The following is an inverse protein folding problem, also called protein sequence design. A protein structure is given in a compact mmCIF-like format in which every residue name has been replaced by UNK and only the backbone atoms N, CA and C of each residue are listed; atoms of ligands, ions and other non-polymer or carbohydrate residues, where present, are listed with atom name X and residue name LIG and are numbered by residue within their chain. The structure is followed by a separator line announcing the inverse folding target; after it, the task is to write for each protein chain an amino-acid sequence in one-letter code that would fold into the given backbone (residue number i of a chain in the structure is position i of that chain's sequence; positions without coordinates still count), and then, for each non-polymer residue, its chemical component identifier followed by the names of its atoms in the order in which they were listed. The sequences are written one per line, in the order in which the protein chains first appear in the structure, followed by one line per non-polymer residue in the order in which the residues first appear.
data_IF_456577199493
#
_entry.id   IF_456577199493
#
_cell.length_a   1.000
_cell.length_b   1.000
_cell.length_c   1.000
_cell.angle_alpha   90.00
_cell.angle_beta   90.00
_cell.angle_gamma   90.00
#
_symmetry.space_group_name_H-M   'P 1'
#
loop_
_entity.id
_entity.type
_entity.pdbx_description
1 polymer ?
#
# COMPACT_ATOMS: atom_id res chain seq x y z
N UNK A 1 -40.00 -7.89 -18.33
CA UNK A 1 -39.17 -7.65 -18.47
C UNK A 1 -37.90 -8.06 -19.00
N UNK A 2 -37.43 -8.19 -20.41
CA UNK A 2 -36.60 -8.63 -21.29
C UNK A 2 -35.32 -7.84 -20.81
N UNK A 3 -34.07 -8.13 -20.06
CA UNK A 3 -32.85 -8.00 -20.21
C UNK A 3 -31.93 -8.76 -21.16
N UNK A 4 -31.52 -7.05 -21.64
CA UNK A 4 -30.46 -7.27 -22.75
C UNK A 4 -29.45 -7.35 -22.53
N UNK A 5 -28.52 -8.23 -22.01
CA UNK A 5 -27.17 -8.16 -21.76
C UNK A 5 -26.18 -8.22 -23.56
N UNK A 6 -25.75 -7.00 -23.48
CA UNK A 6 -24.69 -6.79 -24.68
C UNK A 6 -22.87 -7.13 -23.85
N UNK A 7 -22.79 -8.05 -24.68
CA UNK A 7 -21.46 -8.66 -23.83
C UNK A 7 -20.38 -7.85 -25.12
N UNK A 8 -19.27 -6.76 -24.34
CA UNK A 8 -18.50 -6.00 -25.40
C UNK A 8 -17.47 -6.71 -25.29
N UNK A 9 -16.86 -7.70 -25.58
CA UNK A 9 -15.52 -8.14 -25.35
C UNK A 9 -14.16 -7.38 -26.72
N UNK A 10 -13.67 -6.59 -25.45
CA UNK A 10 -12.95 -5.69 -25.69
C UNK A 10 -10.86 -6.17 -25.77
N UNK A 11 -10.84 -6.61 -26.99
CA UNK A 11 -9.22 -6.95 -27.40
C UNK A 11 -8.26 -6.41 -26.94
N UNK A 12 -7.63 -7.07 -25.75
CA UNK A 12 -6.20 -6.72 -25.38
C UNK A 12 -4.98 -6.65 -26.28
N UNK A 13 -4.31 -6.09 -27.00
CA UNK A 13 -3.51 -6.26 -27.87
C UNK A 13 -2.26 -6.69 -26.62
N UNK A 14 -2.21 -8.43 -26.93
CA UNK A 14 -0.41 -8.46 -26.38
C UNK A 14 0.76 -8.70 -27.39
N UNK A 15 1.55 -8.08 -27.19
CA UNK A 15 2.74 -7.97 -27.29
C UNK A 15 3.81 -9.32 -27.52
N UNK A 16 3.65 -9.95 -28.63
CA UNK A 16 4.11 -11.21 -28.54
C UNK A 16 5.83 -11.10 -29.12
N UNK A 17 7.17 -11.29 -28.38
CA UNK A 17 8.37 -11.36 -28.92
C UNK A 17 8.46 -12.49 -28.65
N UNK A 18 8.82 -13.05 -30.24
CA UNK A 18 9.27 -14.01 -30.86
C UNK A 18 10.50 -14.37 -30.67
N UNK A 19 11.36 -15.09 -29.88
CA UNK A 19 12.62 -15.61 -30.28
C UNK A 19 12.55 -17.30 -31.18
N UNK A 20 13.33 -17.34 -31.87
CA UNK A 20 13.55 -17.99 -33.05
C UNK A 20 14.75 -18.64 -32.47
N UNK A 21 14.97 -20.01 -31.81
CA UNK A 21 15.87 -21.22 -32.39
C UNK A 21 15.85 -22.31 -32.67
N UNK A 22 16.41 -22.77 -33.87
CA UNK A 22 16.29 -23.84 -34.46
C UNK A 22 17.11 -25.10 -33.83
N UNK A 23 16.59 -26.53 -33.69
CA UNK A 23 17.37 -27.34 -33.31
C UNK A 23 16.68 -28.58 -33.84
N UNK A 24 17.63 -29.35 -34.49
CA UNK A 24 16.99 -30.57 -35.13
C UNK A 24 16.65 -32.17 -34.15
N UNK A 25 16.57 -32.90 -34.98
CA UNK A 25 15.42 -34.27 -34.47
C UNK A 25 16.54 -35.62 -33.93
N UNK A 26 15.89 -36.03 -32.68
CA UNK A 26 16.39 -37.21 -32.28
C UNK A 26 15.14 -37.91 -30.69
N UNK A 27 14.49 -38.90 -31.39
CA UNK A 27 13.76 -39.73 -30.75
C UNK A 27 14.11 -40.07 -28.84
N UNK A 28 12.36 -40.27 -29.04
CA UNK A 28 12.29 -41.51 -27.18
C UNK A 28 11.06 -40.77 -26.70
N UNK A 29 10.03 -41.48 -27.27
CA UNK A 29 8.68 -41.14 -26.14
C UNK A 29 8.75 -41.37 -25.24
N UNK A 30 9.17 -40.30 -24.46
CA UNK A 30 8.92 -40.76 -22.96
C UNK A 30 7.17 -40.15 -22.87
N UNK A 31 6.53 -41.33 -22.40
CA UNK A 31 5.09 -40.88 -21.63
C UNK A 31 4.91 -40.11 -20.50
N UNK A 32 5.88 -39.07 -20.22
CA UNK A 32 5.32 -38.36 -19.05
C UNK A 32 3.91 -37.73 -19.12
N UNK A 33 3.39 -37.62 -18.31
CA UNK A 33 1.71 -37.27 -18.05
C UNK A 33 2.27 -35.83 -18.49
N UNK A 34 1.03 -34.87 -19.34
CA UNK A 34 0.76 -34.05 -19.56
C UNK A 34 1.00 -32.81 -18.50
N UNK A 35 2.03 -32.36 -18.06
CA UNK A 35 2.37 -31.40 -17.78
C UNK A 35 1.36 -30.31 -17.76
N UNK A 36 0.50 -29.91 -16.15
CA UNK A 36 -1.26 -29.52 -15.83
C UNK A 36 -1.07 -27.86 -16.70
N UNK A 37 -1.00 -27.55 -17.64
CA UNK A 37 -1.19 -26.02 -18.20
C UNK A 37 -0.84 -25.08 -16.96
N UNK A 38 -0.32 -24.19 -16.68
CA UNK A 38 0.06 -23.34 -15.65
C UNK A 38 -1.04 -22.30 -15.70
N UNK A 39 -1.35 -22.23 -14.61
CA UNK A 39 -3.25 -21.24 -14.34
C UNK A 39 -2.36 -19.73 -13.71
N UNK A 40 -2.82 -18.88 -14.62
CA UNK A 40 -2.55 -17.68 -14.00
C UNK A 40 -4.40 -16.66 -14.35
N UNK A 41 -4.15 -16.02 -12.96
CA UNK A 41 -5.37 -14.99 -12.93
C UNK A 41 -5.28 -13.58 -14.15
N UNK A 42 -6.38 -13.50 -14.34
CA UNK A 42 -6.60 -12.47 -15.43
C UNK A 42 -8.30 -11.10 -14.53
N UNK A 43 -8.18 -10.09 -15.01
CA UNK A 43 -9.15 -8.94 -14.47
C UNK A 43 -9.57 -8.64 -15.74
N UNK A 44 -10.89 -8.83 -16.03
CA UNK A 44 -11.68 -8.77 -16.98
C UNK A 44 -12.72 -7.64 -16.19
N UNK A 45 -13.35 -6.85 -17.49
CA UNK A 45 -14.99 -6.10 -17.07
C UNK A 45 -15.95 -5.98 -17.46
N UNK A 46 -16.76 -6.26 -16.27
CA UNK A 46 -18.02 -6.61 -16.94
C UNK A 46 -19.14 -5.19 -16.99
N UNK A 47 -19.47 -4.93 -17.84
CA UNK A 47 -20.41 -3.34 -17.69
C UNK A 47 -21.98 -3.78 -17.65
N UNK A 48 -22.83 -3.12 -17.29
CA UNK A 48 -24.18 -3.63 -16.22
C UNK A 48 -24.72 -1.87 -16.75
N UNK A 49 -25.54 -1.69 -17.39
CA UNK A 49 -26.47 -0.35 -18.16
C UNK A 49 -27.94 -0.99 -17.78
N UNK A 50 -28.95 0.26 -17.07
CA UNK A 50 -29.93 -0.13 -17.22
C UNK A 50 -30.54 1.50 -17.01
N UNK A 51 -31.76 2.05 -17.86
CA UNK A 51 -32.33 3.41 -17.57
C UNK A 51 -34.05 2.94 -16.92
N UNK A 52 -34.44 3.19 -15.56
CA UNK A 52 -35.71 3.67 -15.37
C UNK A 52 -36.02 4.58 -16.17
N UNK A 53 -37.34 4.64 -16.71
CA UNK A 53 -38.52 5.47 -17.40
C UNK A 53 -39.95 6.09 -16.61
N UNK A 54 -40.55 7.06 -16.40
CA UNK A 54 -41.71 7.28 -16.28
C UNK A 54 -42.54 7.25 -17.55
N UNK A 55 -44.24 6.89 -17.03
CA UNK A 55 -45.00 6.46 -18.16
C UNK A 55 -45.03 7.12 -19.89
N UNK A 56 -44.13 8.35 -19.76
CA UNK A 56 -44.71 8.69 -20.85
C UNK A 56 -43.28 8.53 -21.81
N UNK A 57 -42.42 7.73 -20.93
CA UNK A 57 -40.85 7.61 -21.54
C UNK A 57 -39.93 8.30 -21.22
N UNK A 58 -40.33 9.54 -20.64
CA UNK A 58 -39.21 10.37 -20.11
C UNK A 58 -38.32 9.39 -19.23
N UNK A 59 -36.55 9.58 -19.49
CA UNK A 59 -35.32 8.67 -18.48
C UNK A 59 -35.67 9.50 -17.32
N UNK A 60 -35.52 9.04 -15.82
CA UNK A 60 -35.29 9.51 -14.82
C UNK A 60 -34.43 9.68 -14.05
N UNK A 61 -33.77 8.42 -14.32
CA UNK A 61 -32.25 7.31 -13.71
C UNK A 61 -31.97 6.55 -15.04
N UNK A 62 -30.53 6.57 -15.08
CA UNK A 62 -29.51 6.14 -15.45
C UNK A 62 -28.62 5.27 -14.59
N UNK A 63 -28.48 4.62 -14.86
CA UNK A 63 -27.61 3.14 -14.10
C UNK A 63 -26.37 2.79 -15.24
N UNK A 64 -25.14 2.56 -15.16
CA UNK A 64 -24.19 1.86 -15.25
C UNK A 64 -23.01 1.85 -14.25
N UNK A 65 -22.47 0.27 -14.22
CA UNK A 65 -21.53 0.00 -13.55
C UNK A 65 -20.54 -0.64 -14.14
N UNK A 66 -19.05 -0.78 -14.06
CA UNK A 66 -18.29 -0.91 -14.74
C UNK A 66 -17.96 -2.56 -13.45
N UNK A 67 -17.94 -3.70 -13.24
CA UNK A 67 -17.56 -4.29 -12.59
C UNK A 67 -16.42 -5.44 -12.71
N UNK A 68 -15.57 -5.64 -12.09
CA UNK A 68 -14.57 -6.56 -12.11
C UNK A 68 -14.92 -8.00 -11.88
N UNK A 69 -14.18 -8.69 -13.10
CA UNK A 69 -14.42 -10.43 -12.93
C UNK A 69 -12.80 -10.85 -12.66
N UNK A 70 -12.85 -11.58 -12.00
CA UNK A 70 -11.47 -12.18 -12.07
C UNK A 70 -11.89 -13.76 -12.56
N UNK A 71 -11.45 -13.71 -13.81
CA UNK A 71 -10.54 -15.28 -14.52
C UNK A 71 -9.72 -15.85 -14.77
N UNK A 72 -9.99 -17.44 -14.56
CA UNK A 72 -8.61 -18.14 -14.33
C UNK A 72 -8.84 -18.70 -15.75
N UNK A 73 -7.18 -18.09 -16.33
CA UNK A 73 -6.73 -18.62 -18.20
C UNK A 73 -5.63 -19.59 -17.73
N UNK A 74 -5.55 -20.38 -18.82
CA UNK A 74 -4.90 -21.37 -19.89
C UNK A 74 -3.56 -20.38 -20.05
N UNK A 75 -2.47 -20.76 -19.88
CA UNK A 75 -0.93 -20.38 -20.48
C UNK A 75 -1.20 -19.89 -22.37
N UNK A 76 -2.17 -20.47 -23.03
CA UNK A 76 -2.77 -20.58 -24.22
C UNK A 76 -3.72 -19.35 -24.35
N UNK A 77 -4.06 -18.47 -23.13
CA UNK A 77 -4.82 -17.43 -22.81
C UNK A 77 -6.47 -17.75 -23.15
N UNK A 78 -6.92 -19.59 -23.10
CA UNK A 78 -8.11 -20.15 -22.64
C UNK A 78 -8.94 -19.93 -21.34
N UNK A 79 -10.12 -19.43 -21.40
CA UNK A 79 -11.09 -19.43 -19.91
C UNK A 79 -10.73 -20.84 -19.32
N UNK A 80 -10.50 -20.58 -18.37
CA UNK A 80 -10.58 -22.26 -17.53
C UNK A 80 -11.77 -22.32 -16.95
N UNK A 81 -12.93 -23.59 -17.14
CA UNK A 81 -13.93 -23.83 -16.41
C UNK A 81 -13.80 -25.13 -16.22
N UNK A 82 -14.14 -25.13 -14.54
CA UNK A 82 -13.87 -26.69 -13.92
C UNK A 82 -14.62 -27.49 -14.30
N UNK A 83 -15.89 -27.84 -15.00
CA UNK A 83 -16.26 -28.09 -15.63
C UNK A 83 -16.09 -29.25 -16.88
N UNK A 84 -15.15 -28.47 -17.94
CA UNK A 84 -14.59 -29.11 -18.78
C UNK A 84 -13.26 -29.85 -18.88
N UNK A 85 -12.94 -28.94 -17.41
CA UNK A 85 -11.19 -29.98 -17.16
C UNK A 85 -11.29 -30.73 -16.15
N UNK A 86 -12.25 -31.30 -15.75
CA UNK A 86 -12.67 -32.33 -14.67
C UNK A 86 -12.62 -33.38 -15.79
N UNK A 87 -13.18 -33.44 -16.74
CA UNK A 87 -13.21 -34.70 -18.02
C UNK A 87 -12.29 -35.26 -18.53
N UNK A 88 -11.40 -34.10 -19.13
CA UNK A 88 -10.56 -33.76 -20.10
C UNK A 88 -8.95 -34.60 -19.87
N UNK A 89 -8.50 -34.26 -18.42
CA UNK A 89 -7.35 -34.10 -18.11
C UNK A 89 -7.03 -34.91 -16.14
N UNK A 90 -8.22 -35.68 -16.21
CA UNK A 90 -8.09 -36.55 -15.13
C UNK A 90 -7.72 -35.40 -13.61
N UNK A 91 -8.35 -34.01 -13.74
CA UNK A 91 -8.91 -33.38 -12.93
C UNK A 91 -7.48 -32.55 -11.79
N UNK A 92 -6.74 -31.59 -12.38
CA UNK A 92 -5.74 -31.06 -11.07
C UNK A 92 -5.65 -29.57 -11.44
N UNK A 93 -7.05 -28.98 -11.84
CA UNK A 93 -6.62 -27.58 -11.45
C UNK A 93 -6.82 -26.95 -9.95
N UNK A 94 -5.54 -26.32 -9.80
CA UNK A 94 -5.92 -25.19 -8.83
C UNK A 94 -7.10 -25.16 -7.52
N UNK A 95 -7.08 -26.24 -6.71
CA UNK A 95 -8.94 -25.81 -5.56
C UNK A 95 -8.35 -24.74 -4.72
N UNK A 96 -7.48 -24.01 -5.07
CA UNK A 96 -7.29 -22.32 -3.94
C UNK A 96 -7.43 -21.65 -5.21
N UNK A 97 -6.75 -21.67 -6.26
CA UNK A 97 -6.65 -21.14 -7.37
C UNK A 97 -8.38 -20.66 -7.99
N UNK A 98 -9.02 -21.42 -7.90
CA UNK A 98 -10.59 -21.83 -8.19
C UNK A 98 -11.39 -21.42 -7.00
N UNK A 99 -10.83 -21.30 -5.72
CA UNK A 99 -11.85 -21.05 -4.53
C UNK A 99 -11.54 -19.85 -4.44
N UNK A 100 -10.53 -18.81 -4.62
CA UNK A 100 -10.26 -17.58 -4.94
C UNK A 100 -10.89 -16.76 -5.65
N UNK A 101 -10.99 -17.15 -7.09
CA UNK A 101 -11.53 -16.42 -8.46
C UNK A 101 -13.22 -16.52 -7.37
N UNK A 102 -14.26 -17.84 -7.08
CA UNK A 102 -15.18 -17.39 -6.75
C UNK A 102 -15.48 -16.54 -5.68
N UNK A 103 -14.67 -16.95 -4.25
CA UNK A 103 -14.86 -15.80 -3.46
C UNK A 103 -14.80 -14.21 -3.87
N UNK A 104 -13.98 -14.03 -4.68
CA UNK A 104 -14.03 -12.28 -5.35
C UNK A 104 -15.21 -12.28 -6.36
N UNK A 105 -15.15 -13.22 -6.96
CA UNK A 105 -16.46 -12.90 -8.08
C UNK A 105 -17.80 -12.60 -7.29
N UNK A 106 -18.05 -13.86 -6.10
CA UNK A 106 -19.36 -13.28 -5.18
C UNK A 106 -19.68 -12.20 -4.92
N UNK A 107 -18.18 -11.76 -4.32
CA UNK A 107 -18.83 -10.02 -3.54
C UNK A 107 -19.00 -9.51 -4.80
N UNK A 108 -18.24 -9.35 -5.71
CA UNK A 108 -18.80 -8.68 -6.93
C UNK A 108 -20.41 -8.29 -7.34
N UNK A 109 -20.53 -9.64 -7.78
CA UNK A 109 -21.92 -10.12 -7.63
C UNK A 109 -22.98 -9.18 -6.64
N UNK A 110 -22.26 -9.42 -5.57
CA UNK A 110 -22.75 -8.60 -4.01
C UNK A 110 -23.08 -7.07 -4.12
N UNK A 111 -21.36 -6.89 -4.36
CA UNK A 111 -21.62 -5.10 -4.97
C UNK A 111 -22.38 -4.94 -5.91
N UNK A 112 -22.98 -5.40 -7.10
CA UNK A 112 -23.44 -5.23 -7.90
C UNK A 112 -25.23 -5.37 -7.47
N UNK A 113 -25.80 -6.39 -6.79
CA UNK A 113 -27.11 -6.24 -6.37
C UNK A 113 -26.99 -5.08 -4.71
N UNK A 114 -26.14 -4.46 -4.87
CA UNK A 114 -26.35 -3.14 -3.65
C UNK A 114 -26.51 -2.16 -4.68
N UNK A 115 -25.84 -2.09 -6.06
CA UNK A 115 -25.88 -0.80 -6.33
C UNK A 115 -27.39 -1.28 -7.42
N UNK A 116 -27.85 -1.77 -7.62
CA UNK A 116 -28.76 -2.49 -8.43
C UNK A 116 -30.39 -1.84 -7.56
N UNK A 117 -29.92 -2.38 -6.12
CA UNK A 117 -31.07 -1.54 -4.69
C UNK A 117 -30.98 -0.35 -4.66
N UNK A 118 -29.80 -0.10 -4.89
CA UNK A 118 -30.17 1.58 -4.68
C UNK A 118 -30.34 2.41 -5.89
N UNK A 119 -29.96 1.89 -6.93
CA UNK A 119 -30.77 2.64 -8.19
C UNK A 119 -32.12 2.58 -8.13
N UNK A 120 -32.65 1.52 -7.99
CA UNK A 120 -33.99 1.05 -7.59
C UNK A 120 -34.50 1.73 -6.80
N UNK A 121 -34.22 2.60 -5.45
CA UNK A 121 -34.41 3.32 -4.47
C UNK A 121 -34.51 4.69 -5.09
N UNK A 122 -33.57 5.24 -6.15
CA UNK A 122 -33.56 6.54 -6.54
C UNK A 122 -34.57 6.36 -7.78
N UNK A 123 -34.75 5.22 -8.45
CA UNK A 123 -35.67 5.70 -9.42
C UNK A 123 -37.14 5.48 -9.04
N UNK A 124 -37.30 4.99 -7.90
CA UNK A 124 -38.86 5.39 -7.18
C UNK A 124 -38.78 6.73 -6.75
N UNK A 125 -37.95 7.39 -6.06
CA UNK A 125 -37.89 8.58 -5.45
C UNK A 125 -38.03 9.60 -6.58
N UNK A 126 -37.30 9.27 -7.71
CA UNK A 126 -37.48 9.90 -8.84
C UNK A 126 -38.28 10.20 -9.67
N UNK A 127 -39.52 9.17 -9.94
CA UNK A 127 -40.49 8.89 -10.16
C UNK A 127 -41.93 9.32 -9.57
N UNK A 128 -41.74 9.63 -8.16
CA UNK A 128 -42.63 9.99 -7.07
C UNK A 128 -42.47 12.11 -7.66
N UNK A 129 -41.05 12.36 -7.42
CA UNK A 129 -41.00 13.72 -7.96
C UNK A 129 -41.52 14.01 -9.42
N UNK A 130 -41.27 13.67 -9.88
CA UNK A 130 -41.47 13.85 -11.45
C UNK A 130 -43.25 13.58 -11.83
N UNK A 131 -43.82 12.84 -11.06
CA UNK A 131 -44.88 12.75 -10.86
C UNK A 131 -45.84 14.09 -10.54
N UNK A 132 -45.27 15.14 -9.35
CA UNK A 132 -45.56 16.32 -8.79
C UNK A 132 -44.92 17.35 -9.77
N UNK A 133 -43.96 17.56 -10.06
CA UNK A 133 -43.39 18.61 -10.36
C UNK A 133 -43.03 18.75 -12.00
N UNK A 134 -42.88 17.34 -12.49
CA UNK A 134 -42.60 16.93 -14.57
C UNK A 134 -41.27 17.56 -14.39
N UNK A 135 -40.62 17.64 -15.78
CA UNK A 135 -39.55 17.72 -16.11
C UNK A 135 -38.53 18.61 -15.05
N UNK A 136 -39.19 19.74 -13.90
CA UNK A 136 -38.30 20.74 -13.20
C UNK A 136 -37.66 19.73 -12.02
N UNK A 137 -37.98 18.52 -11.71
CA UNK A 137 -37.07 17.69 -11.16
C UNK A 137 -35.67 17.69 -11.76
N UNK A 138 -35.86 17.58 -12.96
CA UNK A 138 -33.92 17.75 -13.55
C UNK A 138 -33.22 19.35 -13.93
N UNK A 139 -32.27 19.25 -12.99
CA UNK A 139 -31.77 20.42 -12.89
C UNK A 139 -31.05 20.46 -14.29
N UNK A 140 -30.99 21.35 -15.44
CA UNK A 140 -30.63 21.28 -16.81
C UNK A 140 -30.75 20.32 -17.46
N UNK A 141 -31.98 19.69 -16.97
CA UNK A 141 -32.58 18.48 -18.41
C UNK A 141 -31.82 16.69 -17.92
N UNK A 142 -30.83 16.87 -17.21
CA UNK A 142 -30.54 16.16 -16.54
C UNK A 142 -31.16 15.20 -16.18
N UNK A 143 -31.17 14.29 -16.16
CA UNK A 143 -31.72 12.82 -15.62
C UNK A 143 -31.06 12.62 -14.10
N UNK A 144 -31.26 11.74 -13.07
CA UNK A 144 -30.34 11.12 -12.52
C UNK A 144 -29.48 10.01 -12.51
N UNK A 145 -27.97 10.08 -12.06
CA UNK A 145 -27.66 8.98 -12.27
C UNK A 145 -26.71 8.52 -11.03
N UNK A 146 -26.66 6.86 -11.24
CA UNK A 146 -25.76 5.91 -10.54
C UNK A 146 -24.49 5.14 -11.11
N UNK A 147 -23.73 5.61 -11.16
CA UNK A 147 -22.62 4.92 -11.83
C UNK A 147 -21.40 4.21 -11.05
N UNK A 148 -20.52 3.47 -11.47
CA UNK A 148 -19.30 2.94 -10.74
C UNK A 148 -18.42 2.34 -11.92
N UNK A 149 -17.16 3.17 -11.78
CA UNK A 149 -16.26 3.34 -12.83
C UNK A 149 -14.88 3.15 -12.29
N UNK A 150 -14.43 1.13 -12.62
CA UNK A 150 -13.13 0.98 -12.44
C UNK A 150 -12.01 2.37 -13.16
N UNK A 151 -11.16 2.92 -11.82
CA UNK A 151 -10.17 4.19 -11.76
C UNK A 151 -8.67 3.41 -11.82
N UNK A 152 -8.55 2.47 -11.17
CA UNK A 152 -7.13 1.36 -11.07
C UNK A 152 -7.50 -0.08 -10.80
N UNK A 153 -6.53 -0.91 -11.62
CA UNK A 153 -6.45 -2.25 -10.95
C UNK A 153 -4.72 -2.59 -11.17
N UNK A 154 -4.42 -3.05 -10.25
CA UNK A 154 -3.31 -3.43 -9.89
C UNK A 154 -3.35 -5.17 -9.22
N UNK A 155 -2.31 -5.64 -10.27
CA UNK A 155 -2.07 -7.24 -9.61
C UNK A 155 -0.68 -7.54 -9.62
N UNK A 156 -0.43 -8.31 -8.41
CA UNK A 156 1.29 -8.64 -8.57
C UNK A 156 1.06 -10.19 -9.19
N UNK A 157 2.27 -10.67 -9.29
CA UNK A 157 2.20 -12.14 -9.94
C UNK A 157 1.48 -13.76 -9.29
N UNK A 158 -0.10 -12.84 -9.48
CA UNK A 158 -1.17 -13.89 -8.80
C UNK A 158 -0.79 -13.98 -7.43
N UNK A 159 -0.78 -12.99 -6.79
CA UNK A 159 -0.85 -13.23 -5.11
C UNK A 159 -1.71 -12.00 -4.57
N UNK A 160 -1.59 -10.79 -5.52
CA UNK A 160 -2.36 -9.52 -4.60
C UNK A 160 -3.34 -9.14 -6.08
N UNK A 161 -4.44 -8.83 -5.68
CA UNK A 161 -5.13 -7.90 -6.59
C UNK A 161 -5.85 -6.44 -5.79
N UNK A 162 -5.52 -5.59 -6.33
CA UNK A 162 -6.16 -4.52 -5.76
C UNK A 162 -6.99 -3.64 -6.77
N UNK A 163 -8.09 -3.38 -6.66
CA UNK A 163 -8.68 -2.72 -7.53
C UNK A 163 -9.27 -0.94 -6.67
N UNK A 164 -9.58 -0.23 -7.35
CA UNK A 164 -10.17 0.64 -6.80
C UNK A 164 -11.26 1.51 -8.26
N UNK A 165 -12.52 2.41 -7.47
CA UNK A 165 -13.54 2.23 -8.52
C UNK A 165 -13.98 3.75 -8.06
N UNK A 166 -14.53 4.46 -8.58
CA UNK A 166 -15.52 5.51 -8.80
C UNK A 166 -16.67 5.40 -8.74
N UNK A 167 -17.81 5.88 -7.02
CA UNK A 167 -19.36 5.40 -7.33
C UNK A 167 -19.66 6.93 -7.38
N UNK A 168 -20.09 7.56 -8.38
CA UNK A 168 -20.84 8.71 -8.81
C UNK A 168 -22.24 8.48 -8.48
N UNK A 169 -22.87 9.56 -8.15
CA UNK A 169 -24.58 9.56 -8.07
C UNK A 169 -24.70 11.39 -8.01
N UNK A 170 -26.30 11.44 -8.77
CA UNK A 170 -26.34 12.69 -9.09
C UNK A 170 -27.71 12.51 -9.16
N UNK A 171 -28.64 13.44 -7.74
CA UNK A 171 -30.06 13.03 -7.45
C UNK A 171 -30.70 14.41 -7.88
N UNK A 172 -30.36 15.32 -8.70
CA UNK A 172 -30.73 16.35 -9.29
C UNK A 172 -30.65 17.40 -8.79
N UNK A 173 -29.66 17.66 -7.75
CA UNK A 173 -29.40 18.31 -6.84
C UNK A 173 -28.04 19.80 -7.12
N UNK A 174 -27.42 20.44 -6.61
CA UNK A 174 -26.22 21.65 -6.64
C UNK A 174 -25.08 21.05 -7.65
N UNK A 175 -25.24 19.40 -6.94
CA UNK A 175 -23.21 19.30 -7.36
C UNK A 175 -23.47 17.36 -7.20
N UNK A 176 -23.18 16.28 -7.71
CA UNK A 176 -23.35 14.73 -7.60
C UNK A 176 -22.17 15.33 -6.22
N UNK A 177 -22.47 13.70 -5.47
CA UNK A 177 -21.41 13.24 -4.70
C UNK A 177 -20.70 11.63 -5.33
N UNK A 178 -19.50 11.74 -5.31
CA UNK A 178 -18.54 11.12 -5.42
C UNK A 178 -17.81 10.38 -4.23
N UNK A 179 -17.91 8.95 -4.20
CA UNK A 179 -17.23 7.89 -3.36
C UNK A 179 -16.66 7.31 -4.12
N UNK A 180 -15.32 6.98 -3.41
CA UNK A 180 -13.67 5.80 -3.72
C UNK A 180 -14.65 4.82 -3.18
N UNK A 181 -14.60 3.27 -3.72
CA UNK A 181 -14.39 2.01 -3.49
C UNK A 181 -12.68 1.58 -3.38
N UNK A 182 -12.42 0.58 -2.93
CA UNK A 182 -11.46 -0.30 -3.41
C UNK A 182 -12.30 -1.79 -2.53
N UNK A 183 -10.99 -2.97 -3.25
CA UNK A 183 -11.31 -4.36 -2.81
C UNK A 183 -9.40 -4.77 -2.92
N UNK A 184 -9.00 -4.75 -1.71
CA UNK A 184 -8.05 -5.35 -1.86
C UNK A 184 -7.81 -6.75 -1.93
N UNK A 185 -7.56 -7.93 -2.46
CA UNK A 185 -7.74 -9.37 -2.07
C UNK A 185 -6.81 -9.98 -2.36
N UNK A 186 -5.80 -11.48 -1.14
CA UNK A 186 -5.28 -12.40 -1.44
C UNK A 186 -5.52 -13.35 -2.66
N UNK A 187 -4.97 -13.56 -3.55
CA UNK A 187 -5.21 -14.53 -4.45
C UNK A 187 -4.17 -15.67 -3.69
N UNK A 188 -3.78 -15.81 -2.79
CA UNK A 188 -3.36 -16.82 -2.79
C UNK A 188 -4.08 -17.52 -1.68
N UNK A 189 -5.19 -17.41 -0.63
CA UNK A 189 -5.79 -17.75 0.62
C UNK A 189 -7.25 -17.22 -0.13
N UNK A 190 -7.42 -16.24 -0.78
CA UNK A 190 -8.52 -15.50 -1.21
C UNK A 190 -9.53 -15.23 -0.85
N UNK A 191 -9.22 -14.37 0.45
CA UNK A 191 -9.60 -13.46 1.24
C UNK A 191 -9.16 -11.95 0.71
N UNK A 192 -10.45 -11.27 1.13
CA UNK A 192 -10.52 -9.71 1.87
C UNK A 192 -9.52 -9.28 1.97
N UNK A 193 -8.41 -8.18 1.89
CA UNK A 193 -7.22 -7.84 3.32
C UNK A 193 -7.94 -6.72 3.82
N UNK A 194 -7.73 -6.56 5.17
CA UNK A 194 -7.68 -5.33 5.72
C UNK A 194 -6.82 -5.33 6.19
N UNK A 195 -6.23 -4.01 6.71
CA UNK A 195 -4.84 -3.25 7.04
C UNK A 195 -4.30 -4.35 8.14
N UNK A 196 -5.03 -4.31 8.93
CA UNK A 196 -4.77 -5.41 10.45
C UNK A 196 -4.26 -6.72 9.78
N UNK A 197 -5.06 -7.10 8.65
CA UNK A 197 -4.48 -8.64 8.30
C UNK A 197 -2.98 -8.61 7.46
N UNK A 198 -2.45 -7.23 7.46
CA UNK A 198 -1.38 -7.33 6.90
C UNK A 198 -0.23 -6.51 7.76
N UNK A 199 -0.25 -5.77 9.22
CA UNK A 199 0.06 -5.82 9.89
C UNK A 199 1.44 -6.70 10.68
N UNK A 200 2.15 -6.33 10.67
CA UNK A 200 3.18 -7.31 11.74
C UNK A 200 2.96 -6.89 13.16
N UNK A 201 2.71 -8.05 14.33
CA UNK A 201 1.99 -8.12 15.90
C UNK A 201 3.17 -7.29 16.47
N UNK A 202 4.86 -7.07 15.85
CA UNK A 202 5.52 -6.28 16.60
C UNK A 202 5.59 -5.03 16.37
N UNK A 203 4.88 -4.65 15.19
CA UNK A 203 5.39 -2.90 14.46
C UNK A 203 6.70 -3.26 13.47
N UNK A 204 6.81 -1.96 13.64
CA UNK A 204 8.51 -1.69 13.41
C UNK A 204 9.51 -1.98 14.43
N UNK A 205 10.59 -1.82 14.27
CA UNK A 205 11.83 -1.58 15.18
C UNK A 205 11.82 -0.47 16.53
N UNK A 206 11.00 0.38 16.11
CA UNK A 206 10.65 1.78 17.06
C UNK A 206 9.58 1.13 17.67
N UNK A 207 8.70 0.51 17.65
CA UNK A 207 7.12 -0.50 18.00
C UNK A 207 6.53 0.32 17.36
N UNK A 208 6.29 1.55 16.09
CA UNK A 208 5.43 1.37 15.33
C UNK A 208 4.32 0.63 15.15
N UNK A 209 3.25 0.40 14.91
CA UNK A 209 2.10 -0.17 14.16
C UNK A 209 2.24 0.23 12.90
N UNK A 210 1.80 -0.24 12.21
CA UNK A 210 1.39 -0.59 10.35
C UNK A 210 0.99 0.98 10.10
N UNK A 211 -0.14 0.99 11.15
CA UNK A 211 -1.38 2.20 10.72
C UNK A 211 -0.45 3.55 11.58
N UNK A 212 0.34 3.28 12.65
CA UNK A 212 1.19 4.77 12.96
C UNK A 212 2.03 5.29 11.83
N UNK A 213 2.64 4.07 11.17
CA UNK A 213 4.26 4.78 10.53
C UNK A 213 2.89 5.09 8.79
N UNK A 214 2.06 4.62 7.97
CA UNK A 214 1.26 5.13 7.39
C UNK A 214 0.76 6.54 7.76
N UNK A 215 -0.03 6.55 9.15
CA UNK A 215 -0.60 8.34 9.64
C UNK A 215 0.84 9.13 9.42
N UNK A 216 1.62 8.45 10.11
CA UNK A 216 2.99 9.60 10.21
C UNK A 216 3.35 10.03 8.78
N UNK A 217 3.52 9.40 8.00
CA UNK A 217 3.61 9.66 6.33
C UNK A 217 2.68 10.88 6.14
N UNK A 218 1.36 10.27 5.85
CA UNK A 218 0.38 11.38 5.29
C UNK A 218 0.35 12.79 6.42
N UNK A 219 0.44 12.76 7.63
CA UNK A 219 0.58 13.69 8.43
C UNK A 219 1.87 14.61 8.16
N UNK A 220 3.02 14.50 7.86
CA UNK A 220 4.35 14.89 7.50
C UNK A 220 3.82 15.53 5.94
N UNK A 221 3.44 14.95 4.84
CA UNK A 221 2.58 15.14 3.54
C UNK A 221 1.88 16.74 3.82
N UNK A 222 0.75 16.41 4.57
CA UNK A 222 0.48 17.85 4.71
C UNK A 222 1.07 19.12 5.44
N UNK A 223 1.75 18.66 6.35
CA UNK A 223 2.73 19.67 7.45
C UNK A 223 3.59 20.13 6.09
N UNK A 224 4.26 19.03 5.66
CA UNK A 224 5.33 20.07 4.91
C UNK A 224 5.25 20.64 3.09
N UNK A 225 3.64 20.73 2.36
CA UNK A 225 2.71 21.31 1.81
C UNK A 225 2.65 22.54 2.67
N UNK A 226 2.20 22.58 4.21
CA UNK A 226 1.51 23.70 4.41
C UNK A 226 0.32 24.21 4.19
N UNK A 227 -0.14 22.88 3.76
CA UNK A 227 -1.59 22.65 3.30
C UNK A 227 -2.62 22.63 4.63
N UNK A 228 -2.34 22.43 5.72
CA UNK A 228 -3.43 22.00 7.21
C UNK A 228 -4.03 23.26 6.71
N UNK A 229 -4.20 24.98 6.37
CA UNK A 229 -5.26 25.91 5.98
C UNK A 229 -6.08 25.37 5.12
N UNK A 230 -6.22 24.17 4.50
CA UNK A 230 -7.39 23.57 3.61
C UNK A 230 -7.85 22.52 3.90
N UNK A 231 -7.87 21.93 5.03
CA UNK A 231 -8.64 21.29 5.90
C UNK A 231 -9.48 21.87 6.99
N UNK A 232 -10.39 20.39 7.68
CA UNK A 232 -10.79 21.05 8.69
C UNK A 232 -10.23 21.27 10.04
N UNK A 233 -10.72 21.73 11.27
CA UNK A 233 -9.67 22.09 12.59
C UNK A 233 -8.97 20.87 13.03
N UNK A 234 -10.45 19.99 13.33
CA UNK A 234 -10.03 18.44 13.88
C UNK A 234 -9.76 17.19 12.54
N UNK A 235 -9.21 17.64 11.44
CA UNK A 235 -8.50 16.76 10.60
C UNK A 235 -7.63 15.96 11.09
N UNK A 236 -6.70 15.78 12.18
CA UNK A 236 -5.73 15.00 12.44
C UNK A 236 -6.63 13.97 13.65
N UNK A 237 -7.98 14.09 13.98
CA UNK A 237 -8.26 12.91 14.30
C UNK A 237 -9.28 12.23 13.60
N UNK A 238 -9.08 12.37 12.67
CA UNK A 238 -10.28 11.80 11.19
C UNK A 238 -8.96 10.96 10.54
N UNK A 239 -8.09 11.56 10.10
CA UNK A 239 -6.61 11.13 9.87
C UNK A 239 -6.15 9.70 10.94
N UNK A 240 -5.80 10.02 11.99
CA UNK A 240 -5.69 9.16 13.41
C UNK A 240 -6.60 7.55 13.21
N UNK A 241 -7.70 7.94 12.33
CA UNK A 241 -8.91 6.69 11.79
C UNK A 241 -9.11 6.51 10.72
N UNK A 242 -7.86 6.59 9.67
CA UNK A 242 -8.10 6.66 8.51
C UNK A 242 -8.37 5.09 7.73
N UNK A 243 -7.94 4.06 8.37
CA UNK A 243 -8.49 2.74 8.05
C UNK A 243 -9.53 2.73 8.15
N UNK A 244 -10.64 2.99 8.99
CA UNK A 244 -12.31 3.31 8.60
C UNK A 244 -12.63 4.16 8.00
N UNK A 245 -11.94 5.33 7.77
CA UNK A 245 -12.66 6.35 7.13
C UNK A 245 -12.32 6.97 5.65
N UNK A 246 -11.12 6.08 5.40
CA UNK A 246 -10.46 6.36 4.07
C UNK A 246 -10.82 5.50 3.05
N UNK A 247 -10.27 5.19 2.26
CA UNK A 247 -10.34 4.32 0.97
C UNK A 247 -8.77 3.70 0.71
N UNK A 248 -8.78 2.69 0.77
CA UNK A 248 -6.97 2.33 0.63
C UNK A 248 -6.94 1.43 -0.72
N UNK A 249 -6.47 1.31 -1.74
CA UNK A 249 -5.69 0.66 -2.31
C UNK A 249 -4.31 0.37 -2.81
N UNK A 250 -4.03 -0.56 -3.20
CA UNK A 250 -1.90 -0.95 -3.40
C UNK A 250 -2.08 -0.06 -5.00
N UNK A 251 -0.73 0.16 -5.16
CA UNK A 251 0.12 0.42 -6.15
C UNK A 251 1.96 -0.62 -6.70
N UNK A 252 1.90 -0.40 -7.29
CA UNK A 252 3.33 -0.68 -7.37
C UNK A 252 4.04 -0.03 -6.91
N UNK A 253 4.14 1.04 -6.45
CA UNK A 253 5.08 2.04 -5.88
C UNK A 253 4.48 2.62 -4.55
N UNK A 254 3.47 2.17 -3.64
CA UNK A 254 2.72 1.43 -2.83
C UNK A 254 1.57 1.63 -2.50
N UNK A 255 0.69 2.38 -1.03
CA UNK A 255 -0.38 2.69 -0.53
C UNK A 255 -1.33 3.72 -1.42
N UNK A 256 -2.46 4.05 -1.99
CA UNK A 256 -2.58 5.43 -2.34
C UNK A 256 -4.07 5.20 -0.68
N UNK A 257 -3.97 6.24 -0.36
CA UNK A 257 -5.09 6.01 0.83
C UNK A 257 -5.85 7.73 0.57
N UNK A 258 -7.08 7.49 0.32
CA UNK A 258 -8.13 8.55 -0.78
C UNK A 258 -9.08 8.82 0.52
N UNK A 259 -9.14 9.80 0.95
CA UNK A 259 -10.41 10.61 1.96
C UNK A 259 -11.54 11.31 1.03
N UNK A 260 -12.91 10.77 1.35
CA UNK A 260 -13.51 11.29 0.24
C UNK A 260 -13.90 12.75 0.43
N UNK A 261 -14.53 13.71 -0.32
CA UNK A 261 -14.81 14.94 0.08
C UNK A 261 -16.12 14.99 1.59
N UNK A 262 -15.78 16.02 2.13
CA UNK A 262 -16.42 16.57 3.62
C UNK A 262 -15.63 15.33 4.63
N UNK A 263 -14.67 14.37 4.32
CA UNK A 263 -14.15 14.01 5.75
C UNK A 263 -13.02 14.47 6.08
N UNK A 264 -11.71 14.69 5.24
CA UNK A 264 -10.87 16.09 6.27
C UNK A 264 -10.75 17.09 5.51
N UNK A 265 -11.66 17.36 4.66
CA UNK A 265 -12.06 18.51 3.69
C UNK A 265 -12.49 19.38 3.37
N UNK A 266 -13.16 20.30 3.07
CA UNK A 266 -14.20 20.82 2.12
C UNK A 266 -14.99 20.09 1.12
N UNK A 267 -15.52 19.87 0.11
CA UNK A 267 -16.15 20.08 -0.82
C UNK A 267 -15.52 20.39 -2.07
N UNK A 268 -15.18 21.56 -1.73
CA UNK A 268 -14.45 22.47 -2.75
C UNK A 268 -12.96 22.05 -3.32
N UNK A 269 -12.51 21.21 -2.08
CA UNK A 269 -11.25 21.27 -2.25
C UNK A 269 -10.78 19.57 -2.92
N UNK A 270 -12.03 18.93 -3.20
CA UNK A 270 -12.40 17.33 -3.51
C UNK A 270 -12.07 16.29 -3.07
N UNK A 271 -11.59 14.96 -3.39
CA UNK A 271 -11.14 14.02 -2.19
C UNK A 271 -9.56 14.36 -2.25
N UNK A 272 -9.22 13.80 -0.97
CA UNK A 272 -7.78 14.16 -0.62
C UNK A 272 -7.40 12.83 -1.09
N UNK A 273 -5.89 12.46 -1.78
CA UNK A 273 -5.29 11.52 -2.04
C UNK A 273 -3.85 11.74 -1.61
N UNK A 274 -3.44 10.81 -0.94
CA UNK A 274 -1.95 10.22 -0.24
C UNK A 274 -1.62 9.39 -0.71
N UNK A 275 0.08 9.23 -1.51
CA UNK A 275 0.53 8.22 -2.09
C UNK A 275 1.55 7.84 -0.84
N UNK A 276 1.40 6.55 0.15
CA UNK A 276 2.63 6.51 0.73
C UNK A 276 3.37 5.43 0.50
N UNK A 277 4.88 5.69 0.00
CA UNK A 277 5.88 4.40 -0.32
C UNK A 277 5.74 3.39 0.56
N UNK A 278 5.97 2.05 -0.18
CA UNK A 278 6.19 1.06 0.48
C UNK A 278 7.13 1.39 1.56
N UNK A 279 8.66 2.02 1.58
CA UNK A 279 9.89 2.09 2.37
C UNK A 279 9.20 2.66 3.46
N UNK A 280 7.94 3.83 3.75
CA UNK A 280 7.61 4.20 4.87
C UNK A 280 6.89 3.02 5.70
N UNK A 281 6.63 1.36 5.59
CA UNK A 281 5.34 0.98 6.20
C UNK A 281 6.11 -0.47 6.01
N UNK A 282 7.01 -0.63 4.90
CA UNK A 282 7.53 -2.30 4.73
C UNK A 282 7.92 -2.85 6.27
N UNK A 283 8.40 -2.46 7.17
CA UNK A 283 8.83 -2.67 8.30
C UNK A 283 7.88 -3.36 9.73
N UNK A 284 6.92 -2.36 9.37
CA UNK A 284 5.93 -2.93 10.12
C UNK A 284 4.64 -3.72 9.26
N UNK A 285 5.12 -4.12 8.22
CA UNK A 285 4.08 -5.51 7.12
C UNK A 285 4.38 -6.89 8.10
N UNK A 286 3.63 -8.09 8.04
CA UNK A 286 3.98 -9.00 8.16
C UNK A 286 4.68 -9.73 7.65
N UNK A 287 5.21 -10.83 7.59
CA UNK A 287 6.18 -11.70 6.58
C UNK A 287 5.32 -12.10 5.48
N UNK A 288 4.04 -12.46 5.32
CA UNK A 288 2.56 -12.81 4.49
C UNK A 288 2.92 -11.60 3.73
N UNK A 289 2.44 -10.48 4.14
CA UNK A 289 2.15 -9.26 3.39
C UNK A 289 3.40 -8.69 2.58
N UNK A 290 4.64 -8.75 3.56
CA UNK A 290 5.79 -8.95 2.07
C UNK A 290 5.79 -9.53 1.06
N UNK A 291 5.22 -10.74 1.45
CA UNK A 291 5.56 -11.95 0.12
C UNK A 291 4.42 -11.02 -1.01
N UNK A 292 3.20 -10.34 -0.42
CA UNK A 292 2.47 -10.66 -1.64
C UNK A 292 2.39 -9.31 -2.13
N UNK A 293 2.70 -8.40 -1.49
CA UNK A 293 2.64 -7.05 -2.26
C UNK A 293 3.95 -6.72 -3.44
N UNK A 294 4.69 -8.21 -3.58
CA UNK A 294 6.02 -7.54 -4.61
C UNK A 294 6.76 -6.30 -4.53
N UNK A 295 7.56 -5.91 -3.23
CA UNK A 295 7.72 -4.53 -3.47
C UNK A 295 9.12 -4.84 -4.19
N UNK A 296 9.38 -3.57 -4.75
CA UNK A 296 10.71 -3.47 -5.28
C UNK A 296 11.95 -3.68 -4.31
N UNK A 297 12.82 -4.20 -5.12
CA UNK A 297 14.53 -4.16 -4.46
C UNK A 297 15.09 -2.54 -3.70
N UNK A 298 14.41 -1.86 -4.52
CA UNK A 298 14.84 -0.03 -4.83
C UNK A 298 13.81 0.37 -3.27
N UNK A 299 12.81 -0.01 -3.33
CA UNK A 299 12.30 0.12 -2.02
C UNK A 299 12.32 -0.92 -1.04
N UNK A 300 12.73 -1.85 -1.23
CA UNK A 300 12.89 -2.46 0.17
C UNK A 300 14.47 -1.69 0.71
N UNK A 301 15.68 -1.44 -0.07
CA UNK A 301 16.75 -0.92 0.14
C UNK A 301 16.41 0.12 1.38
N UNK A 302 15.48 1.27 0.52
CA UNK A 302 15.13 2.31 1.27
C UNK A 302 14.69 2.70 2.91
N UNK A 303 13.54 1.34 2.39
CA UNK A 303 12.84 0.89 4.53
C UNK A 303 14.36 0.10 4.97
N UNK A 304 15.02 -0.69 4.55
CA UNK A 304 16.27 -1.12 5.22
C UNK A 304 17.52 0.35 5.52
N UNK A 305 17.29 1.05 4.73
CA UNK A 305 17.92 2.48 4.57
C UNK A 305 17.58 3.23 6.02
N UNK A 306 16.61 3.21 6.39
CA UNK A 306 15.21 4.19 7.41
C UNK A 306 16.10 3.49 8.89
N UNK A 307 15.38 1.82 8.77
CA UNK A 307 16.11 0.88 9.94
C UNK A 307 17.24 1.32 10.16
N UNK A 308 18.42 1.37 9.31
CA UNK A 308 20.14 1.65 9.48
C UNK A 308 20.29 3.08 9.97
N UNK A 309 19.76 4.22 9.60
CA UNK A 309 19.67 5.36 10.07
C UNK A 309 18.98 5.31 11.97
N UNK A 310 18.31 4.83 11.89
CA UNK A 310 17.15 4.47 13.29
C UNK A 310 18.61 3.73 14.30
N UNK A 311 19.03 2.52 13.66
CA UNK A 311 20.20 2.08 14.50
C UNK A 311 21.20 2.65 15.11
N UNK A 312 22.30 3.68 13.72
CA UNK A 312 23.33 4.26 14.04
C UNK A 312 22.66 5.44 14.87
N UNK A 313 21.43 6.38 14.85
CA UNK A 313 20.93 7.20 16.13
C UNK A 313 20.83 6.68 17.57
N UNK A 314 20.26 5.69 17.69
CA UNK A 314 20.79 4.57 19.17
C UNK A 314 21.96 4.47 19.43
N UNK A 315 23.28 4.52 18.83
CA UNK A 315 24.78 4.80 19.22
C UNK A 315 25.05 6.13 19.46
N UNK A 316 24.56 6.84 18.85
CA UNK A 316 25.34 7.97 18.64
C UNK A 316 24.23 9.31 18.77
N UNK A 317 23.11 9.65 18.88
CA UNK A 317 22.25 10.16 18.73
C UNK A 317 21.15 9.83 19.76
N UNK A 318 20.30 9.05 19.77
CA UNK A 318 19.08 8.87 21.04
C UNK A 318 18.96 7.63 21.58
N UNK A 319 18.08 7.82 22.77
CA UNK A 319 18.06 6.48 23.22
C UNK A 319 17.42 5.59 22.75
N UNK A 320 17.42 4.56 22.48
CA UNK A 320 16.52 3.59 22.33
C UNK A 320 15.67 2.92 23.01
N UNK A 321 14.53 2.39 22.67
CA UNK A 321 12.75 1.95 23.17
C UNK A 321 13.45 1.57 24.93
N UNK A 322 13.00 2.57 25.93
CA UNK A 322 13.39 1.15 27.44
C UNK A 322 11.95 1.34 27.73
N UNK A 323 10.71 1.14 27.57
CA UNK A 323 9.45 1.19 27.62
C UNK A 323 9.05 2.16 28.76
N UNK A 324 7.49 1.88 29.40
CA UNK A 324 7.04 3.17 30.10
C UNK A 324 7.73 2.83 32.00
N UNK A 325 8.42 1.63 32.10
CA UNK A 325 8.56 1.50 33.49
C UNK A 325 9.81 0.56 33.57
N UNK A 326 10.96 1.16 33.11
CA UNK A 326 12.09 0.31 32.62
C UNK A 326 12.99 -0.41 34.00
N UNK A 327 13.44 -1.64 34.29
CA UNK A 327 14.24 -1.21 35.95
C UNK A 327 15.64 -0.73 34.97
N UNK A 328 16.28 -0.08 36.44
CA UNK A 328 17.20 0.60 36.26
C UNK A 328 18.50 -0.33 36.88
N UNK A 329 19.65 -0.40 36.68
CA UNK A 329 20.89 -0.39 37.40
C UNK A 329 21.74 0.35 36.98
N UNK A 330 22.82 0.36 38.05
CA UNK A 330 23.95 1.47 37.85
C UNK A 330 25.87 0.59 37.57
N UNK A 331 26.05 1.04 36.22
CA UNK A 331 27.35 0.76 35.36
C UNK A 331 27.83 1.61 35.77
N UNK A 332 29.20 1.48 36.35
CA UNK A 332 30.70 2.71 36.21
C UNK A 332 29.99 4.38 36.89
N UNK A 333 28.68 4.03 37.44
CA UNK A 333 28.61 5.19 37.76
C UNK A 333 27.88 6.14 37.10
N UNK A 334 26.89 5.25 36.14
CA UNK A 334 26.04 5.87 35.07
C UNK A 334 24.43 4.72 35.29
N UNK A 335 23.07 5.33 35.52
CA UNK A 335 22.18 4.30 35.42
C UNK A 335 21.81 3.93 33.79
N UNK A 336 21.94 2.71 33.80
CA UNK A 336 21.09 1.95 32.60
C UNK A 336 19.46 1.51 32.56
N UNK A 337 19.26 1.53 32.06
CA UNK A 337 17.41 1.18 31.91
C UNK A 337 17.43 0.01 30.88
N UNK A 338 16.59 -1.02 31.44
CA UNK A 338 16.42 -2.22 30.42
C UNK A 338 15.50 -1.99 29.18
N UNK A 339 16.51 -2.04 28.12
CA UNK A 339 15.78 -1.83 27.28
C UNK A 339 14.16 -2.51 26.57
N UNK A 340 13.51 -2.08 25.34
CA UNK A 340 12.32 -2.56 25.29
C UNK A 340 12.13 -2.81 23.70
N UNK A 341 13.07 -2.74 23.08
CA UNK A 341 13.18 -3.18 21.43
C UNK A 341 12.89 -4.75 21.06
N UNK A 342 11.82 -4.22 20.52
CA UNK A 342 10.85 -5.26 19.39
C UNK A 342 12.16 -7.04 18.88
N UNK A 343 11.74 -7.89 19.37
CA UNK A 343 12.86 -9.00 19.40
C UNK A 343 14.06 -9.19 19.87
N UNK A 344 14.69 -8.43 21.10
CA UNK A 344 16.10 -7.93 21.24
C UNK A 344 16.16 -7.79 22.34
N UNK A 345 16.82 -9.11 23.68
CA UNK A 345 16.63 -9.06 25.10
C UNK A 345 17.88 -9.03 25.75
N UNK A 346 18.91 -9.23 25.20
CA UNK A 346 20.17 -9.33 25.07
C UNK A 346 21.19 -8.55 24.18
N UNK A 347 22.79 -9.01 24.69
CA UNK A 347 23.39 -8.00 23.76
C UNK A 347 23.88 -9.18 22.41
N UNK A 348 23.81 -10.45 22.73
CA UNK A 348 24.17 -10.71 21.47
C UNK A 348 22.63 -10.87 20.30
N UNK A 349 21.48 -10.44 20.84
CA UNK A 349 20.03 -10.59 19.98
C UNK A 349 20.74 -8.87 18.90
N UNK A 350 20.94 -7.94 20.04
CA UNK A 350 21.14 -6.22 19.61
C UNK A 350 22.67 -6.76 18.58
N UNK A 351 23.58 -7.26 18.80
CA UNK A 351 24.77 -7.27 17.39
C UNK A 351 23.97 -8.52 16.63
N UNK A 352 23.39 -9.31 16.50
CA UNK A 352 22.20 -10.11 15.44
C UNK A 352 21.71 -8.78 14.80
N UNK A 353 21.33 -8.09 15.37
CA UNK A 353 20.38 -6.98 14.61
C UNK A 353 21.20 -6.08 13.74
N UNK A 354 22.15 -5.79 14.65
CA UNK A 354 22.87 -5.03 13.69
C UNK A 354 23.85 -5.43 12.72
N UNK A 355 23.75 -7.00 12.63
CA UNK A 355 24.85 -7.40 11.58
C UNK A 355 23.63 -7.73 10.46
N UNK A 356 22.64 -7.46 10.84
CA UNK A 356 21.47 -7.69 9.92
C UNK A 356 21.52 -6.27 8.47
N UNK A 357 21.99 -5.24 9.31
CA UNK A 357 21.98 -4.19 8.12
C UNK A 357 23.48 -3.00 8.11
N UNK A 358 24.43 -4.03 8.70
CA UNK A 358 25.68 -3.57 8.74
C UNK A 358 26.60 -4.35 8.48
N UNK A 359 27.70 -4.35 7.84
CA UNK A 359 29.17 -4.86 7.64
C UNK A 359 29.76 -5.14 9.07
N UNK A 360 29.57 -6.45 9.48
CA UNK A 360 30.52 -7.01 10.94
C UNK A 360 31.35 -6.62 11.51
N UNK A 361 32.31 -6.11 10.55
CA UNK A 361 33.40 -4.69 11.39
C UNK A 361 33.03 -3.68 11.23
N UNK A 362 32.24 -3.10 10.35
CA UNK A 362 31.38 -1.64 11.33
C UNK A 362 30.69 -1.94 12.44
N UNK A 363 30.01 -2.90 12.50
CA UNK A 363 29.44 -2.81 13.76
C UNK A 363 29.75 -3.52 14.76
N UNK A 364 30.82 -3.98 14.97
CA UNK A 364 31.86 -4.55 15.84
C UNK A 364 32.63 -3.26 16.42
N UNK A 365 33.11 -2.49 15.33
CA UNK A 365 34.00 -1.21 15.94
C UNK A 365 32.83 -0.03 16.65
N UNK A 366 31.67 0.01 15.77
CA UNK A 366 30.44 0.84 17.22
C UNK A 366 30.48 0.19 18.60
N UNK A 367 30.34 -0.60 18.81
CA UNK A 367 30.22 -1.44 20.47
C UNK A 367 31.49 -1.41 21.01
N UNK A 368 32.28 -1.69 20.43
CA UNK A 368 34.04 -1.03 20.82
C UNK A 368 34.04 0.14 21.54
N UNK A 369 33.17 1.02 20.62
CA UNK A 369 33.78 2.59 20.68
C UNK A 369 32.36 3.33 22.02
N UNK A 370 31.52 2.27 21.85
CA UNK A 370 30.42 2.96 22.91
C UNK A 370 30.45 1.92 24.11
N UNK A 371 29.28 2.96 24.92
CA UNK A 371 29.33 2.55 26.56
C UNK A 371 27.38 2.81 26.31
N UNK A 372 26.76 2.91 25.24
CA UNK A 372 25.72 2.64 25.37
C UNK A 372 24.96 1.50 25.93
N UNK A 373 25.46 0.25 25.49
CA UNK A 373 24.51 -1.28 25.77
C UNK A 373 25.62 -1.68 26.75
N UNK A 374 24.61 -2.24 27.40
CA UNK A 374 25.37 -3.36 28.67
C UNK A 374 24.31 -4.72 29.18
N UNK A 375 24.89 -5.84 29.12
CA UNK A 375 24.15 -7.31 29.92
C UNK A 375 24.34 -7.23 31.25
N UNK A 376 22.69 -7.19 31.62
CA UNK A 376 23.23 -7.71 33.21
C UNK A 376 22.15 -8.67 33.79
N UNK A 377 22.67 -9.74 33.66
CA UNK A 377 21.98 -11.60 34.21
C UNK A 377 21.36 -11.49 32.93
N UNK A 378 21.59 -11.44 31.88
CA UNK A 378 21.08 -12.18 30.55
C UNK A 378 19.93 -11.15 29.70
N UNK A 379 19.97 -10.10 30.71
CA UNK A 379 19.26 -8.89 29.97
C UNK A 379 19.62 -7.67 29.63
N UNK A 380 19.17 -7.32 28.18
CA UNK A 380 20.24 -6.02 27.76
C UNK A 380 19.60 -4.55 28.53
N UNK A 381 20.06 -3.50 28.99
CA UNK A 381 20.39 -2.62 29.49
C UNK A 381 21.01 -1.45 28.24
N UNK A 382 20.52 -0.02 28.53
CA UNK A 382 21.20 0.89 27.16
C UNK A 382 21.13 2.15 28.31
N UNK A 383 22.14 2.71 28.20
CA UNK A 383 22.31 4.28 28.93
C UNK A 383 21.47 5.40 28.11
N UNK A 384 20.61 5.87 28.49
CA UNK A 384 19.79 7.51 28.48
C UNK A 384 20.81 8.24 28.25
N UNK A 385 20.66 8.39 26.48
CA UNK A 385 21.91 10.00 26.68
C UNK A 385 21.68 10.27 25.25
N UNK A 386 20.72 11.39 24.87
CA UNK A 386 20.48 11.93 23.66
C UNK A 386 21.02 13.17 23.71
N UNK A 387 21.38 13.64 22.19
CA UNK A 387 21.94 14.29 21.33
C UNK A 387 20.93 15.37 20.83
N UNK A 388 20.80 16.91 20.83
CA UNK A 388 20.40 17.55 19.96
C UNK A 388 20.68 17.23 18.03
N UNK A 389 19.42 17.60 17.09
CA UNK A 389 20.02 17.48 15.99
C UNK A 389 20.26 18.74 15.47
N UNK A 390 20.63 19.21 14.22
CA UNK A 390 20.81 20.29 13.73
C UNK A 390 19.33 20.58 13.21
N UNK A 391 19.06 22.01 13.75
CA UNK A 391 18.16 22.47 13.02
C UNK A 391 17.93 23.23 12.07
N UNK A 392 19.09 23.24 11.03
CA UNK A 392 19.53 24.49 9.60
C UNK A 392 19.11 22.91 8.61
N UNK A 393 18.85 21.97 9.26
CA UNK A 393 18.53 21.09 8.07
C UNK A 393 17.14 21.07 7.57
N UNK A 394 16.17 21.54 6.75
CA UNK A 394 14.98 21.81 6.00
C UNK A 394 14.18 20.37 5.44
N UNK A 395 15.24 19.40 4.33
CA UNK A 395 15.13 18.61 3.82
C UNK A 395 15.71 17.91 3.12
N UNK A 396 15.23 16.78 3.37
CA UNK A 396 15.78 15.52 3.33
C UNK A 396 15.40 14.65 2.09
N UNK A 397 16.24 14.06 1.14
CA UNK A 397 15.81 12.95 0.13
C UNK A 397 17.09 11.70 -0.05
N UNK A 398 16.33 10.61 -0.42
CA UNK A 398 16.96 9.82 -0.48
C UNK A 398 16.83 8.90 -1.85
N UNK A 399 17.68 8.07 -2.35
CA UNK A 399 17.84 8.01 -3.86
C UNK A 399 18.83 6.44 -3.75
N UNK A 400 18.40 5.51 -4.41
CA UNK A 400 19.08 4.05 -4.81
C UNK A 400 19.60 4.00 -6.15
N UNK A 401 20.92 3.60 -6.18
CA UNK A 401 21.58 3.19 -7.75
C UNK A 401 21.88 1.27 -7.20
N UNK A 402 21.38 0.58 -7.99
CA UNK A 402 21.56 -1.12 -7.77
C UNK A 402 22.70 -0.96 -9.33
N UNK A 403 23.59 -2.11 -8.23
CA UNK A 403 24.47 -2.87 -9.58
C UNK A 403 23.96 -4.08 -9.36
N UNK A 404 23.07 -5.10 -9.50
CA UNK A 404 23.25 -6.67 -8.98
C UNK A 404 22.81 -6.64 -7.66
N UNK A 405 23.35 -7.50 -6.67
CA UNK A 405 23.01 -7.50 -5.32
C UNK A 405 23.72 -6.23 -4.67
N UNK A 406 24.61 -5.31 -5.22
CA UNK A 406 25.29 -4.34 -4.56
C UNK A 406 24.66 -2.94 -5.00
N UNK A 407 25.12 -1.80 -3.96
CA UNK A 407 24.78 -0.32 -4.59
C UNK A 407 25.09 0.65 -3.50
N UNK A 408 24.36 1.45 -3.65
CA UNK A 408 24.82 3.12 -2.87
C UNK A 408 23.38 3.47 -2.98
N UNK A 409 22.93 3.49 -1.43
CA UNK A 409 21.70 4.85 -1.43
C UNK A 409 22.45 6.23 -0.94
N UNK A 410 22.02 7.28 -2.11
CA UNK A 410 22.76 8.60 -1.78
C UNK A 410 21.70 9.38 -0.81
N UNK A 411 21.58 9.77 0.29
CA UNK A 411 21.36 10.59 1.15
C UNK A 411 21.82 12.52 0.60
N UNK A 412 20.67 13.06 0.36
CA UNK A 412 20.88 14.65 0.29
C UNK A 412 20.42 15.63 1.28
N UNK A 413 20.98 16.16 1.94
CA UNK A 413 20.17 17.14 2.90
C UNK A 413 20.62 18.73 2.43
N UNK A 414 19.34 19.63 2.49
CA UNK A 414 19.42 20.71 2.25
C UNK A 414 19.01 21.78 3.55
N UNK A 415 19.67 22.35 3.52
CA UNK A 415 20.59 23.43 4.69
C UNK A 415 19.46 24.81 4.56
N UNK A 416 19.05 25.25 5.64
CA UNK A 416 18.39 26.95 5.33
C UNK A 416 18.95 27.68 6.61
N UNK A 417 18.80 29.02 6.44
CA UNK A 417 18.84 29.84 7.22
C UNK A 417 17.57 30.16 8.06
N UNK A 418 17.69 30.72 9.14
CA UNK A 418 16.55 31.04 10.15
C UNK A 418 16.29 32.59 9.50
N UNK A 419 14.83 32.62 9.10
CA UNK A 419 14.22 34.01 9.24
C UNK A 419 13.85 34.60 10.08
N UNK A 420 14.23 35.79 11.13
CA UNK A 420 13.18 36.18 12.21
C UNK A 420 12.27 36.42 11.30
N UNK A 421 11.78 37.49 10.62
CA UNK A 421 10.74 38.09 10.25
C UNK A 421 9.35 37.05 10.07
N UNK A 422 9.89 35.91 9.36
CA UNK A 422 8.35 34.86 9.10
C UNK A 422 8.31 33.73 10.02
N UNK A 423 9.75 33.92 11.52
CA UNK A 423 9.66 32.79 12.18
C UNK A 423 10.06 31.59 11.75
N UNK A 424 10.77 31.29 10.60
CA UNK A 424 10.81 29.98 9.87
C UNK A 424 12.18 29.90 9.11
N UNK A 425 12.30 28.45 8.88
CA UNK A 425 13.98 28.08 8.16
C UNK A 425 13.65 28.52 6.69
N UNK A 426 14.40 28.55 6.13
CA UNK A 426 13.95 29.41 4.18
C UNK A 426 15.54 28.62 3.83
N UNK A 427 14.95 28.04 2.80
CA UNK A 427 16.85 26.85 1.83
C UNK A 427 17.63 28.45 1.43
N UNK A 428 18.75 28.06 2.15
CA UNK A 428 19.84 28.85 1.59
C UNK A 428 20.58 28.23 0.15
N UNK A 429 20.51 27.00 -0.31
CA UNK A 429 20.94 27.04 -1.46
C UNK A 429 22.21 25.94 -1.05
N UNK A 430 22.32 25.30 0.55
CA UNK A 430 23.54 24.91 0.25
C UNK A 430 22.91 23.42 0.52
N UNK A 431 23.49 22.43 -0.20
CA UNK A 431 22.99 20.88 -0.29
C UNK A 431 24.52 19.89 -0.07
N UNK A 432 23.93 18.71 0.66
CA UNK A 432 25.17 18.12 1.19
C UNK A 432 24.67 16.63 0.69
N UNK A 433 25.78 16.14 0.38
CA UNK A 433 25.27 14.64 -0.41
C UNK A 433 26.15 13.32 0.36
N UNK A 434 25.80 12.40 0.88
CA UNK A 434 26.32 11.17 2.04
C UNK A 434 25.70 10.14 0.77
N UNK A 435 26.93 9.05 0.78
CA UNK A 435 26.80 7.92 0.09
C UNK A 435 27.23 6.95 1.29
N UNK A 436 25.98 5.94 1.02
CA UNK A 436 26.38 4.48 1.74
C UNK A 436 25.72 3.30 0.97
N UNK A 437 27.49 2.85 0.58
CA UNK A 437 27.02 1.68 0.17
C UNK A 437 26.81 0.65 0.69
N UNK A 438 26.34 -0.33 -0.30
CA UNK A 438 25.57 -1.47 0.78
C UNK A 438 25.53 -2.74 -0.39
N UNK A 439 25.45 -3.82 0.14
CA UNK A 439 25.05 -5.36 -0.60
C UNK A 439 24.13 -5.86 -0.08
N UNK A 440 23.01 -6.79 -0.47
CA UNK A 440 22.13 -7.28 -0.70
C UNK A 440 22.42 -9.02 0.50
N UNK A 441 22.20 -8.63 1.52
CA UNK A 441 22.57 -10.23 2.02
C UNK A 441 21.07 -11.09 2.95
N UNK A 442 20.58 -12.01 2.65
CA UNK A 442 19.46 -12.60 3.04
C UNK A 442 18.56 -11.61 2.58
N UNK A 443 18.39 -11.11 1.69
CA UNK A 443 17.18 -9.97 1.52
C UNK A 443 17.54 -8.82 1.81
N UNK A 444 18.57 -8.59 3.22
CA UNK A 444 18.73 -7.01 3.89
C UNK A 444 19.88 -6.70 2.73
N UNK A 445 19.41 -4.73 3.04
CA UNK A 445 20.92 -4.20 2.33
C UNK A 445 21.54 -4.22 3.78
N UNK A 446 22.65 -4.59 3.45
CA UNK A 446 24.34 -4.40 4.13
C UNK A 446 25.19 -3.44 4.18
N UNK A 447 24.91 -2.46 4.47
CA UNK A 447 25.84 -1.05 4.68
C UNK A 447 27.45 -1.23 5.46
N UNK A 448 28.31 -1.01 3.90
CA UNK A 448 29.76 -1.14 4.82
C UNK A 448 30.28 0.28 5.01
N UNK A 449 29.65 1.39 4.76
CA UNK A 449 30.08 2.75 5.25
C UNK A 449 28.58 3.22 5.83
N UNK A 450 28.54 3.56 6.57
CA UNK A 450 28.06 4.65 7.20
C UNK A 450 28.16 6.15 7.54
N UNK A 451 28.61 6.72 6.51
CA UNK A 451 28.82 8.45 7.25
C UNK A 451 27.78 9.49 7.26
N UNK A 452 26.90 9.15 8.68
CA UNK A 452 25.66 10.15 8.92
C UNK A 452 25.68 11.55 9.47
N UNK A 453 25.31 12.45 8.46
CA UNK A 453 25.96 13.69 9.17
C UNK A 453 25.07 14.29 10.51
N UNK A 454 24.63 13.55 11.11
CA UNK A 454 24.22 13.87 12.32
C UNK A 454 24.92 14.16 13.63
#
# INVERSE_FOLDING_TARGET
MKKWMTLLLCCVLALNLTACGAGAPGGSEDNAPPQASALHFEVATQIYENEYKADDGTVLLAERYELPVLELRTEDGELYTLAENVTANGGTGNPAQVTAQNAFNTEMNNVLAGLESEAAQMAAEAKELYAENGTSVFLNGSYWTNELSLTQTYMTEGKLLSIAAENYTYYGGVHPNSATRAWNFDLTTGEFLTLDALASEEGDLQGNSLQESIYSNIYEQIAQKGLSEGYFDDYDSYLQDFPTLATLNFTENGLTVTFDQYVIAPYAAGPQVFSVPYSEFYNALSEHAKTILDVSQEQTVLADFDTAITLWAWFFMNTPPIGDAPDETEINGYTYYSAAIPGVSTLEDMHDLMYRYFDKALADQWFEESDRYAEVNGRLYVLSADRGSDDSVIDETHSVTLDGESGTVTQTITYGDWDEASQSWTPNGEEENFEYPFTIVGGHAVFSAFPCPY
#
